data_IF_448562586734
#
_entry.id   IF_448562586734
#
_cell.length_a   1.000
_cell.length_b   1.000
_cell.length_c   1.000
_cell.angle_alpha   90.00
_cell.angle_beta   90.00
_cell.angle_gamma   90.00
#
_symmetry.space_group_name_H-M   'P 1'
#
loop_
_entity.id
_entity.type
_entity.pdbx_description
1 polymer ?
#
# COMPACT_ATOMS: atom_id res chain seq x y z
N UNK A 1 24.05 -6.90 -10.69
CA UNK A 1 23.01 -7.92 -10.82
C UNK A 1 22.11 -7.19 -9.86
N UNK A 2 21.00 -7.01 -10.30
CA UNK A 2 19.93 -6.49 -9.25
C UNK A 2 19.58 -8.24 -8.56
N UNK A 3 19.51 -8.17 -7.16
CA UNK A 3 18.65 -8.79 -6.82
C UNK A 3 17.46 -9.06 -6.72
N UNK A 4 16.61 -10.48 -7.39
CA UNK A 4 15.09 -10.51 -7.59
C UNK A 4 15.11 -11.27 -6.74
N UNK A 5 14.21 -10.68 -5.81
CA UNK A 5 13.46 -11.16 -4.58
C UNK A 5 11.95 -11.64 -4.97
N UNK A 6 12.04 -12.71 -4.99
CA UNK A 6 10.12 -13.52 -5.28
C UNK A 6 9.79 -13.49 -3.82
N UNK A 7 8.42 -12.61 -3.85
CA UNK A 7 7.43 -12.76 -2.64
C UNK A 7 7.58 -13.93 -1.75
N UNK A 8 7.68 -14.02 -0.26
CA UNK A 8 6.98 -15.46 0.02
C UNK A 8 5.81 -15.78 -0.10
N UNK A 9 5.34 -16.65 0.04
CA UNK A 9 4.07 -17.86 -0.44
C UNK A 9 2.88 -16.75 0.45
N UNK A 10 3.55 -16.58 1.86
CA UNK A 10 2.13 -15.69 2.44
C UNK A 10 2.15 -14.31 1.90
N UNK A 11 3.12 -13.65 1.25
CA UNK A 11 3.39 -12.13 0.60
C UNK A 11 1.97 -12.38 -0.55
N UNK A 12 2.23 -13.26 -1.30
CA UNK A 12 1.21 -13.44 -2.55
C UNK A 12 0.11 -13.78 -2.11
N UNK A 13 -0.86 -14.74 -1.50
CA UNK A 13 -1.85 -14.85 -0.89
C UNK A 13 -2.22 -13.57 -0.40
N UNK A 14 -1.60 -12.41 0.36
CA UNK A 14 -2.19 -11.46 0.76
C UNK A 14 -2.29 -10.49 0.01
N UNK A 15 -1.25 -10.26 -1.23
CA UNK A 15 -1.54 -9.56 -2.39
C UNK A 15 -2.40 -10.02 -3.42
N UNK A 16 -2.72 -11.49 -3.80
CA UNK A 16 -3.65 -11.93 -4.23
C UNK A 16 -5.19 -11.58 -3.99
N UNK A 17 -5.72 -11.88 -2.80
CA UNK A 17 -6.57 -10.77 -1.66
C UNK A 17 -7.13 -9.98 -2.02
N UNK A 18 -5.64 -8.53 -2.02
CA UNK A 18 -6.27 -7.50 -2.14
C UNK A 18 -6.76 -7.40 -3.53
N UNK A 19 -6.31 -7.98 -4.30
CA UNK A 19 -6.33 -8.00 -5.89
C UNK A 19 -7.88 -8.01 -6.38
N UNK A 20 -8.24 -9.51 -5.63
CA UNK A 20 -10.35 -9.43 -5.65
C UNK A 20 -10.46 -9.07 -4.87
N UNK A 21 -10.34 -8.50 -4.03
CA UNK A 21 -11.24 -7.69 -2.80
C UNK A 21 -11.45 -6.15 -3.71
N UNK A 22 -10.26 -5.86 -4.39
CA UNK A 22 -10.40 -4.36 -4.69
C UNK A 22 -11.56 -4.29 -5.64
N UNK A 23 -11.91 -5.12 -6.61
CA UNK A 23 -12.98 -4.78 -8.01
C UNK A 23 -13.97 -4.89 -7.12
N UNK A 24 -14.65 -5.37 -5.74
CA UNK A 24 -15.55 -4.90 -4.79
C UNK A 24 -15.56 -3.93 -4.22
N UNK A 25 -14.37 -2.96 -4.01
CA UNK A 25 -14.46 -2.08 -2.93
C UNK A 25 -14.25 -0.72 -3.94
N UNK A 26 -14.20 -1.08 -5.28
CA UNK A 26 -13.64 0.05 -6.35
C UNK A 26 -15.07 0.26 -6.87
N UNK A 27 -16.26 -0.36 -6.97
CA UNK A 27 -17.67 0.17 -6.80
C UNK A 27 -18.50 1.24 -6.49
N UNK A 28 -17.60 2.17 -4.98
CA UNK A 28 -17.96 3.05 -4.27
C UNK A 28 -17.85 4.29 -4.89
N UNK A 29 -18.21 5.13 -4.91
CA UNK A 29 -18.54 6.76 -5.12
C UNK A 29 -16.36 7.53 -5.00
N UNK A 30 -15.75 6.58 -3.38
CA UNK A 30 -14.46 6.78 -3.52
C UNK A 30 -13.45 6.84 -5.04
N UNK A 31 -13.73 5.70 -5.48
CA UNK A 31 -13.26 5.30 -6.33
C UNK A 31 -13.81 5.97 -8.12
N UNK A 32 -14.39 7.26 -8.07
CA UNK A 32 -14.95 7.82 -9.20
C UNK A 32 -13.80 8.16 -10.29
N UNK A 33 -13.71 7.95 -11.11
CA UNK A 33 -12.58 8.09 -12.22
C UNK A 33 -11.42 7.22 -11.94
N UNK A 34 -11.52 5.57 -11.12
CA UNK A 34 -10.35 5.07 -10.81
C UNK A 34 -10.69 4.03 -11.46
N UNK A 35 -9.28 3.10 -11.48
CA UNK A 35 -9.39 2.01 -12.27
C UNK A 35 -10.56 1.15 -11.85
N UNK A 36 -11.20 0.11 -12.49
CA UNK A 36 -12.50 -0.37 -11.71
C UNK A 36 -11.97 -2.19 -11.29
N UNK A 37 -10.73 -2.59 -11.76
CA UNK A 37 -9.59 -3.57 -11.61
C UNK A 37 -8.65 -3.85 -11.68
N UNK A 38 -8.10 -4.59 -11.06
CA UNK A 38 -6.37 -4.53 -11.35
C UNK A 38 -5.89 -5.26 -11.91
N UNK A 39 -5.82 -5.24 -13.06
CA UNK A 39 -5.39 -5.90 -14.72
C UNK A 39 -3.29 -6.23 -14.47
N UNK A 40 -3.09 -5.61 -13.93
CA UNK A 40 -1.53 -4.96 -14.24
C UNK A 40 -1.35 -4.03 -12.79
N UNK A 41 -0.33 -4.75 -12.06
CA UNK A 41 0.15 -3.84 -11.27
C UNK A 41 1.63 -3.73 -10.59
N UNK A 42 2.32 -3.07 -9.79
CA UNK A 42 3.86 -3.86 -9.31
C UNK A 42 3.80 -3.30 -7.91
N UNK A 43 4.42 -4.98 -7.64
CA UNK A 43 4.49 -5.20 -5.86
C UNK A 43 5.79 -5.09 -5.62
N UNK A 44 6.11 -4.32 -4.74
CA UNK A 44 7.14 -4.23 -3.69
C UNK A 44 7.23 -4.30 -2.64
N UNK A 45 8.26 -4.93 -1.32
CA UNK A 45 8.47 -4.57 -0.19
C UNK A 45 9.40 -3.72 0.00
N UNK A 46 8.60 -2.73 0.89
CA UNK A 46 9.32 -1.37 0.77
C UNK A 46 9.70 -1.30 2.84
N UNK A 47 10.51 -0.16 3.25
CA UNK A 47 10.79 0.01 4.05
C UNK A 47 10.85 1.17 4.34
N UNK A 48 10.11 2.14 5.62
CA UNK A 48 10.35 3.96 5.45
C UNK A 48 10.28 3.95 6.99
N UNK A 49 11.07 5.36 6.50
CA UNK A 49 11.72 5.70 7.76
C UNK A 49 11.88 7.09 7.98
N UNK A 50 11.15 8.09 7.07
CA UNK A 50 11.15 9.51 6.85
C UNK A 50 9.79 9.80 6.68
N UNK A 51 9.39 11.09 6.36
CA UNK A 51 8.38 11.65 5.19
C UNK A 51 8.78 11.44 3.68
N UNK A 52 7.41 11.11 3.46
CA UNK A 52 7.23 10.69 1.49
C UNK A 52 6.21 10.63 1.00
N UNK A 53 6.53 11.10 -0.15
CA UNK A 53 5.61 11.39 -1.10
C UNK A 53 4.43 9.84 -1.33
N UNK A 54 3.53 9.80 -1.21
CA UNK A 54 2.58 8.36 -2.17
C UNK A 54 1.72 8.86 -2.95
N UNK A 55 2.30 8.05 -4.06
CA UNK A 55 1.69 8.28 -5.66
C UNK A 55 -0.33 7.83 -5.28
N UNK A 56 -0.61 8.39 -5.95
CA UNK A 56 -2.33 8.00 -6.29
C UNK A 56 -2.25 6.23 -6.84
N UNK A 57 -3.58 5.24 -6.62
CA UNK A 57 -3.36 4.48 -6.46
C UNK A 57 -2.63 3.50 -6.17
N UNK A 58 -2.15 3.43 -4.60
CA UNK A 58 -1.27 2.22 -4.07
C UNK A 58 -2.05 2.14 -3.03
N UNK A 59 -2.46 0.76 -2.60
CA UNK A 59 -2.36 0.25 -1.64
C UNK A 59 -1.38 -0.32 -1.17
N UNK A 60 -1.29 -0.09 0.34
CA UNK A 60 -0.04 0.01 1.22
C UNK A 60 -0.71 -1.63 2.02
N UNK A 61 -0.25 -2.41 2.24
CA UNK A 61 -0.05 -3.55 3.06
C UNK A 61 0.85 -3.31 4.44
N UNK A 62 0.63 -2.59 5.65
CA UNK A 62 1.70 -2.76 6.77
C UNK A 62 1.86 -4.06 7.03
N UNK A 63 3.24 -4.45 7.60
CA UNK A 63 3.87 -5.72 7.61
C UNK A 63 3.99 -4.99 9.51
N UNK A 64 4.77 -4.18 9.40
CA UNK A 64 5.22 -3.59 10.90
C UNK A 64 5.28 -2.26 11.24
N UNK A 65 4.61 -2.03 11.95
CA UNK A 65 4.65 -0.37 12.32
C UNK A 65 5.41 -0.11 13.67
N UNK A 66 6.42 0.56 13.87
CA UNK A 66 7.20 1.02 14.80
C UNK A 66 7.24 2.64 15.05
N UNK A 67 7.00 3.68 16.16
CA UNK A 67 6.22 4.83 15.96
C UNK A 67 4.76 5.22 16.01
N UNK A 68 4.40 6.64 15.72
CA UNK A 68 3.86 6.98 14.86
C UNK A 68 3.71 7.25 13.47
N UNK A 69 2.68 6.55 12.25
CA UNK A 69 2.68 6.38 10.91
C UNK A 69 1.68 6.99 10.48
N UNK A 70 1.17 8.26 9.74
CA UNK A 70 0.28 8.42 9.13
C UNK A 70 0.62 8.24 7.49
N UNK A 71 -1.11 8.52 6.89
CA UNK A 71 -1.10 8.39 5.15
C UNK A 71 -2.04 9.38 5.62
N UNK A 72 -1.65 10.60 4.55
CA UNK A 72 -2.42 11.62 5.00
C UNK A 72 -2.86 12.01 6.57
N UNK A 73 -4.00 11.87 6.63
CA UNK A 73 -4.99 11.89 8.80
C UNK A 73 -4.92 10.87 8.77
N UNK A 74 -4.80 9.78 8.20
CA UNK A 74 -5.16 8.64 8.77
C UNK A 74 -3.58 7.73 9.14
N UNK A 75 -3.62 7.46 10.80
CA UNK A 75 -2.67 6.38 11.06
C UNK A 75 -2.79 4.82 10.61
N UNK A 76 -2.11 5.02 10.58
CA UNK A 76 -1.26 3.18 10.10
C UNK A 76 -1.00 2.23 11.10
N UNK A 77 -1.47 1.48 10.99
CA UNK A 77 -1.47 0.05 12.03
C UNK A 77 -1.40 -1.29 11.07
N UNK A 78 -1.34 -2.60 11.73
CA UNK A 78 -1.10 -3.49 11.19
C UNK A 78 -2.32 -4.40 10.78
N UNK A 79 -3.47 -3.93 11.72
CA UNK A 79 -4.51 -4.78 11.17
C UNK A 79 -5.58 -4.24 9.67
N UNK A 80 -5.12 -3.04 9.32
CA UNK A 80 -5.66 -2.70 7.69
C UNK A 80 -4.83 -2.78 7.16
N UNK A 81 -5.22 -2.63 5.98
CA UNK A 81 -4.38 -2.36 4.04
C UNK A 81 -5.18 -0.65 4.06
N UNK A 82 -4.53 0.27 3.48
CA UNK A 82 -4.64 0.70 3.04
C UNK A 82 -4.37 1.67 1.39
N UNK A 83 -6.05 2.22 1.30
CA UNK A 83 -6.26 2.56 -0.64
C UNK A 83 -5.80 4.25 -0.20
N UNK A 84 -4.54 4.60 -1.10
CA UNK A 84 -4.24 5.67 -1.72
C UNK A 84 -4.47 5.89 -2.89
N UNK A 85 -6.00 6.76 -2.81
CA UNK A 85 -6.79 7.53 -3.54
C UNK A 85 -6.41 8.43 -4.86
N UNK A 86 -5.83 9.24 -3.62
CA UNK A 86 -4.59 10.55 -3.96
C UNK A 86 -3.66 10.67 -3.67
N UNK A 87 -2.86 11.75 -3.85
CA UNK A 87 -1.33 11.91 -3.78
C UNK A 87 -1.63 12.64 -2.04
N UNK A 88 -0.68 11.93 -1.59
CA UNK A 88 -1.00 11.97 -0.43
C UNK A 88 1.33 11.82 0.68
N UNK A 89 1.08 12.05 1.92
CA UNK A 89 2.60 12.11 2.03
C UNK A 89 2.12 10.44 3.29
N UNK A 90 2.64 9.90 3.18
CA UNK A 90 3.29 8.75 4.23
C UNK A 90 4.48 9.73 5.53
N UNK A 91 3.72 9.93 6.53
CA UNK A 91 4.89 10.82 7.92
C UNK A 91 4.82 10.13 8.57
N UNK A 92 6.20 9.84 9.07
CA UNK A 92 6.86 9.10 9.74
C UNK A 92 7.53 9.79 11.04
N UNK A 93 7.15 9.69 12.13
CA UNK A 93 7.07 10.97 13.43
C UNK A 93 8.69 10.32 13.98
N UNK A 94 9.44 11.22 14.62
CA UNK A 94 10.68 10.51 14.58
C UNK A 94 10.85 9.23 15.22
N UNK A 95 12.42 8.61 15.01
CA UNK A 95 12.04 7.35 15.17
C UNK A 95 11.36 6.25 15.29
N UNK A 96 10.63 6.10 14.29
CA UNK A 96 9.42 5.38 13.54
C UNK A 96 10.28 4.66 11.48
N UNK A 97 9.11 3.86 12.04
CA UNK A 97 9.28 2.76 11.06
C UNK A 97 8.26 2.05 10.73
N UNK A 98 8.21 2.21 9.22
CA UNK A 98 7.15 1.11 8.65
C UNK A 98 7.92 0.58 7.57
N UNK A 99 7.64 -1.24 7.89
CA UNK A 99 8.10 -2.14 6.42
C UNK A 99 5.99 -2.12 6.22
N UNK A 100 5.87 -2.63 4.97
CA UNK A 100 4.95 -2.60 4.17
C UNK A 100 5.66 -3.17 2.64
N UNK A 101 3.89 -4.02 2.29
CA UNK A 101 3.85 -4.22 1.01
C UNK A 101 3.49 -3.16 -0.21
N UNK A 102 3.68 -2.99 -0.85
CA UNK A 102 2.83 -1.64 -1.65
C UNK A 102 2.66 -2.40 -3.24
N UNK A 103 1.26 -2.30 -3.11
CA UNK A 103 1.00 -2.47 -4.86
C UNK A 103 0.29 -1.28 -5.32
N UNK A 104 1.30 -1.09 -6.37
CA UNK A 104 0.96 0.78 -7.03
C UNK A 104 1.10 0.12 -8.91
N UNK A 105 1.15 1.65 -9.33
CA UNK A 105 0.81 1.13 -10.85
C UNK A 105 -0.15 0.67 -11.01
N UNK A 106 -1.17 0.52 -10.55
CA UNK A 106 -2.34 0.01 -10.96
C UNK A 106 -3.27 0.03 -12.00
N UNK A 107 -3.36 -1.05 -12.87
CA UNK A 107 -3.92 -0.43 -14.45
C UNK A 107 -5.21 -1.44 -14.64
#
# INVERSE_FOLDING_TARGET
>A
MPAHFEPTRDCKVAVDYICDEYATQAHSSAYQGKPTRISKCLVAGLVYFEDIPIKSFTILMPLQVSGNIQIGDVTVDTDHYYHVLGECFLKVAEGGKLVAISVSNIM
#
